data_IF_327555655668
#
_entry.id   IF_327555655668
#
_cell.length_a   1.000
_cell.length_b   1.000
_cell.length_c   1.000
_cell.angle_alpha   90.00
_cell.angle_beta   90.00
_cell.angle_gamma   90.00
#
_symmetry.space_group_name_H-M   'P 1'
#
loop_
_entity.id
_entity.type
_entity.pdbx_description
1 polymer ?
#
# COMPACT_ATOMS: atom_id res chain seq x y z
N UNK A 1 1.46 -14.53 -1.25
CA UNK A 1 0.91 -13.78 0.47
C UNK A 1 0.84 -12.04 0.27
N UNK A 2 0.11 -11.43 0.00
CA UNK A 2 0.63 -9.74 0.09
C UNK A 2 1.07 -9.11 1.54
N UNK A 3 1.86 -8.55 1.30
CA UNK A 3 3.02 -8.15 2.51
C UNK A 3 1.89 -7.31 3.82
N UNK A 4 1.78 -6.89 4.98
CA UNK A 4 0.61 -6.26 5.38
C UNK A 4 1.37 -4.71 5.57
N UNK A 5 2.23 -4.84 5.14
CA UNK A 5 3.29 -3.03 4.81
C UNK A 5 2.20 -2.97 3.29
N UNK A 6 2.09 -3.37 2.62
CA UNK A 6 1.97 -3.53 1.56
C UNK A 6 0.12 -2.89 0.79
N UNK A 7 -0.43 -3.65 1.86
CA UNK A 7 -1.66 -3.63 2.36
C UNK A 7 -1.89 -2.42 2.90
N UNK A 8 -1.23 -1.90 3.80
CA UNK A 8 -1.40 -0.54 4.81
C UNK A 8 -1.18 0.08 3.97
N UNK A 9 0.11 0.44 2.95
CA UNK A 9 -0.11 1.81 2.14
C UNK A 9 -1.18 1.97 1.41
N UNK A 10 -1.78 0.28 1.14
CA UNK A 10 -2.59 0.73 0.15
C UNK A 10 -4.25 1.44 0.69
N UNK A 11 -4.74 1.22 1.41
CA UNK A 11 -5.69 1.75 2.61
C UNK A 11 -5.46 2.63 3.74
N UNK A 12 -4.32 2.96 4.17
CA UNK A 12 -4.28 4.45 5.21
C UNK A 12 -3.02 5.18 4.00
N UNK A 13 -3.29 6.39 4.53
CA UNK A 13 -2.11 7.43 4.50
C UNK A 13 -1.36 7.30 5.41
N UNK A 14 0.14 7.46 5.46
CA UNK A 14 1.32 7.43 6.22
C UNK A 14 1.11 9.01 6.97
N UNK A 15 1.38 8.39 8.25
CA UNK A 15 1.66 9.78 9.27
C UNK A 15 3.01 9.70 9.98
N UNK A 16 3.41 10.89 10.73
CA UNK A 16 5.00 10.79 11.09
C UNK A 16 4.57 9.96 12.46
N UNK A 17 5.58 9.72 13.20
CA UNK A 17 5.53 8.28 14.64
C UNK A 17 4.84 7.13 14.46
N UNK A 18 4.96 6.79 13.08
CA UNK A 18 4.58 5.55 12.42
C UNK A 18 2.98 5.41 12.77
N UNK A 19 2.25 6.34 12.97
CA UNK A 19 0.99 6.35 12.76
C UNK A 19 0.15 6.45 11.08
N UNK A 20 -0.64 5.84 10.92
CA UNK A 20 -2.01 5.47 9.67
C UNK A 20 -3.32 6.12 9.51
N UNK A 21 -3.62 6.64 9.08
CA UNK A 21 -4.69 7.29 8.67
C UNK A 21 -5.07 6.38 7.88
N UNK A 22 -6.67 5.68 8.16
CA UNK A 22 -7.23 5.03 7.13
C UNK A 22 -7.94 5.79 6.11
N UNK A 23 -7.83 5.81 5.16
CA UNK A 23 -8.60 6.83 3.91
C UNK A 23 -10.03 6.64 3.78
N UNK A 24 -10.45 5.41 4.36
CA UNK A 24 -12.00 4.67 4.31
C UNK A 24 -12.76 5.42 5.44
N UNK A 25 -12.24 5.53 6.66
CA UNK A 25 -12.85 6.26 8.01
C UNK A 25 -12.51 7.17 8.77
N UNK A 26 -11.30 7.95 8.12
CA UNK A 26 -10.37 8.75 8.63
C UNK A 26 -9.92 8.18 10.22
N UNK A 27 -9.82 7.27 10.68
CA UNK A 27 -9.36 6.41 12.07
C UNK A 27 -7.60 6.21 11.79
N UNK A 28 -7.13 7.33 13.12
CA UNK A 28 -5.98 6.95 13.21
C UNK A 28 -5.52 5.62 13.99
N UNK A 29 -4.56 5.08 13.50
CA UNK A 29 -4.12 3.75 13.94
C UNK A 29 -2.35 3.39 13.88
N UNK A 30 -2.08 3.40 15.02
CA UNK A 30 -0.63 3.56 15.45
C UNK A 30 0.21 2.23 15.23
N UNK A 31 0.97 2.26 14.74
CA UNK A 31 1.87 1.23 14.67
C UNK A 31 2.79 0.29 15.72
N UNK A 32 2.35 -0.62 16.34
CA UNK A 32 2.78 -1.22 17.61
C UNK A 32 3.90 -1.31 17.50
N UNK A 33 4.85 -0.89 18.15
CA UNK A 33 6.90 -1.20 18.28
C UNK A 33 6.83 -2.83 18.11
N UNK A 34 6.03 -3.78 18.97
CA UNK A 34 5.67 -4.90 19.00
C UNK A 34 5.15 -5.92 18.06
N UNK A 35 4.08 -5.60 17.37
CA UNK A 35 3.13 -6.21 16.09
C UNK A 35 3.17 -5.50 15.02
N UNK A 36 4.42 -4.40 15.32
CA UNK A 36 4.28 -3.83 13.72
C UNK A 36 2.74 -3.55 13.01
N UNK A 37 2.28 -3.99 12.15
CA UNK A 37 1.02 -3.45 11.30
C UNK A 37 0.02 -4.17 11.79
N UNK A 38 0.12 -5.06 12.71
CA UNK A 38 -0.99 -5.62 13.34
C UNK A 38 -2.23 -4.98 14.00
N UNK A 39 -2.22 -3.49 14.60
CA UNK A 39 -3.66 -2.95 14.51
C UNK A 39 -3.73 -2.26 13.13
N UNK A 40 -3.59 -1.70 12.38
CA UNK A 40 -4.13 -1.53 11.13
C UNK A 40 -4.91 -2.33 10.12
N UNK A 41 -4.12 -3.39 10.39
CA UNK A 41 -4.49 -4.89 9.63
C UNK A 41 -6.18 -5.29 10.17
N UNK A 42 -5.88 -4.82 11.73
CA UNK A 42 -6.51 -5.45 12.58
C UNK A 42 -8.02 -4.96 12.55
N UNK A 43 -7.70 -3.49 12.26
CA UNK A 43 -8.73 -2.31 11.65
C UNK A 43 -9.26 -2.61 10.53
N UNK A 44 -8.72 -3.29 9.64
CA UNK A 44 -9.29 -3.82 8.27
C UNK A 44 -10.22 -4.38 8.39
N UNK A 45 -10.06 -5.58 9.01
CA UNK A 45 -10.52 -7.01 9.31
C UNK A 45 -11.93 -6.40 9.97
N UNK A 46 -11.88 -5.74 10.56
CA UNK A 46 -13.12 -5.73 11.84
C UNK A 46 -14.23 -4.35 10.67
N UNK A 47 -13.70 -3.70 10.16
CA UNK A 47 -13.82 -2.78 9.36
C UNK A 47 -14.43 -2.82 7.39
N UNK A 48 -13.38 -3.95 7.49
CA UNK A 48 -13.90 -4.16 5.43
C UNK A 48 -13.80 -6.05 5.77
N UNK A 49 -14.63 -6.36 6.32
CA UNK A 49 -14.44 -7.77 5.64
C UNK A 49 -14.16 -7.67 4.05
N UNK A 50 -13.54 -8.64 3.60
CA UNK A 50 -12.86 -9.14 2.73
C UNK A 50 -11.69 -8.45 1.78
N UNK A 51 -10.88 -7.05 2.48
CA UNK A 51 -10.00 -5.77 2.21
C UNK A 51 -8.84 -6.77 1.24
N UNK A 52 -8.71 -8.17 1.52
CA UNK A 52 -7.44 -8.87 0.84
C UNK A 52 -7.99 -8.58 -1.04
N UNK A 53 -9.44 -9.35 -0.83
CA UNK A 53 -9.79 -9.38 -2.44
C UNK A 53 -9.87 -7.79 -2.96
N UNK A 54 -10.16 -7.09 -2.32
CA UNK A 54 -9.84 -5.67 -3.03
C UNK A 54 -8.40 -5.33 -2.92
N UNK A 55 -7.75 -5.65 -2.31
CA UNK A 55 -6.20 -5.19 -2.46
C UNK A 55 -5.89 -6.17 -3.52
N UNK A 56 -6.22 -7.27 -3.74
CA UNK A 56 -5.64 -8.13 -5.29
C UNK A 56 -6.26 -7.60 -6.40
N UNK A 57 -7.75 -7.27 -6.15
CA UNK A 57 -7.94 -6.52 -7.25
C UNK A 57 -7.41 -5.23 -7.60
N UNK A 58 -6.89 -4.37 -6.74
CA UNK A 58 -6.29 -3.16 -7.45
C UNK A 58 -4.85 -3.55 -7.40
N UNK A 59 -4.38 -4.04 -6.98
CA UNK A 59 -2.78 -5.07 -7.17
C UNK A 59 -2.76 -5.41 -8.60
N UNK A 60 -3.74 -6.15 -9.30
CA UNK A 60 -3.58 -7.05 -10.10
C UNK A 60 -4.03 -5.55 -11.51
N UNK A 61 -5.00 -4.79 -11.16
CA UNK A 61 -5.13 -3.56 -11.82
C UNK A 61 -4.13 -2.35 -11.95
N UNK A 62 -2.87 -2.68 -10.75
CA UNK A 62 -2.29 -1.88 -10.94
C UNK A 62 -0.61 -2.21 -11.36
N UNK A 63 -0.61 -3.47 -11.42
CA UNK A 63 0.28 -4.11 -12.62
C UNK A 63 -0.03 -3.40 -14.14
N UNK A 64 -1.29 -3.44 -14.70
CA UNK A 64 -1.15 -2.63 -15.77
C UNK A 64 -1.30 -1.23 -15.93
N UNK A 65 -0.87 -0.80 -14.70
CA UNK A 65 -0.80 1.00 -14.93
C UNK A 65 0.42 1.10 -13.88
N UNK A 66 1.46 0.94 -13.90
CA UNK A 66 2.81 0.80 -13.44
C UNK A 66 3.62 2.02 -13.71
N UNK A 67 2.70 2.89 -14.30
CA UNK A 67 3.17 4.07 -15.22
C UNK A 67 2.73 5.80 -14.34
N UNK A 68 1.85 5.16 -13.20
CA UNK A 68 0.73 6.21 -12.64
C UNK A 68 1.61 6.64 -11.18
N UNK A 69 2.46 5.61 -10.63
CA UNK A 69 2.85 6.04 -9.41
C UNK A 69 4.42 6.64 -9.23
N UNK A 70 5.13 7.06 -10.45
CA UNK A 70 6.28 7.55 -10.59
C UNK A 70 7.47 6.71 -10.36
N UNK A 71 7.21 5.34 -10.53
CA UNK A 71 8.43 4.60 -11.09
C UNK A 71 8.88 5.13 -12.55
N UNK A 72 9.17 6.13 -13.26
CA UNK A 72 9.97 6.29 -13.99
C UNK A 72 10.46 7.46 -13.73
N UNK A 73 11.71 8.18 -13.33
CA UNK A 73 12.44 9.26 -12.95
C UNK A 73 12.85 8.91 -15.06
N UNK A 74 12.20 9.86 -15.97
CA UNK A 74 13.53 9.94 -16.84
C UNK A 74 14.11 9.21 -17.58
N UNK A 75 15.36 9.06 -16.42
CA UNK A 75 16.91 8.80 -16.49
C UNK A 75 16.67 6.66 -16.64
N UNK A 76 15.89 6.31 -16.12
CA UNK A 76 15.42 4.85 -16.26
C UNK A 76 14.95 4.09 -17.34
N UNK A 77 14.20 5.39 -18.12
CA UNK A 77 13.92 5.63 -19.75
C UNK A 77 15.18 4.90 -20.68
N UNK A 78 16.43 5.83 -20.20
CA UNK A 78 17.64 5.89 -21.26
C UNK A 78 18.62 4.58 -20.90
N UNK A 79 17.90 3.75 -19.86
CA UNK A 79 19.04 2.92 -19.87
C UNK A 79 18.64 1.53 -20.69
N UNK A 80 17.48 1.40 -20.81
CA UNK A 80 16.70 0.22 -21.79
C UNK A 80 17.27 0.90 -23.12
N UNK A 81 17.23 1.94 -23.43
CA UNK A 81 17.60 2.21 -24.94
C UNK A 81 18.84 1.49 -25.68
N UNK A 82 19.96 0.84 -24.76
CA UNK A 82 21.01 0.36 -25.14
C UNK A 82 21.28 -0.71 -25.30
N UNK A 83 20.18 -1.85 -25.72
CA UNK A 83 20.67 -3.38 -25.22
C UNK A 83 20.02 -3.56 -26.69
N UNK A 84 19.71 -2.36 -28.01
CA UNK A 84 19.48 -3.33 -29.19
C UNK A 84 20.48 -2.58 -30.10
#
# INVERSE_FOLDING_TARGET
MSKNSDICRAFFSSMPDFYFNCKYCGAVRGQKASSGYGNPVSHLNGKRPGYEADYLAQASSMTGNLHSYGFVSDKVASVYHRLE
#
